data_IF_809381875775
#
_entry.id   IF_809381875775
#
_cell.length_a   1.000
_cell.length_b   1.000
_cell.length_c   1.000
_cell.angle_alpha   90.00
_cell.angle_beta   90.00
_cell.angle_gamma   90.00
#
_symmetry.space_group_name_H-M   'P 1'
#
loop_
_entity.id
_entity.type
_entity.pdbx_description
1 polymer ?
#
# COMPACT_ATOMS: atom_id res chain seq x y z
N UNK A 1 3.39 12.03 0.49
CA UNK A 1 2.96 13.62 1.77
C UNK A 1 3.98 13.45 2.69
N UNK A 2 4.94 14.17 2.29
CA UNK A 2 5.81 14.29 3.74
C UNK A 2 6.16 16.06 3.82
N UNK A 3 5.10 16.70 4.44
CA UNK A 3 5.00 18.54 4.90
C UNK A 3 6.17 18.16 5.49
N UNK A 4 7.00 19.60 5.39
CA UNK A 4 8.27 20.30 5.88
C UNK A 4 7.57 20.91 7.38
N UNK A 5 7.57 20.85 8.53
CA UNK A 5 7.29 21.80 9.03
C UNK A 5 8.27 23.06 9.71
N UNK A 6 8.25 24.64 9.06
CA UNK A 6 8.76 25.39 9.85
C UNK A 6 8.65 26.06 10.47
N UNK A 7 8.72 26.38 12.04
CA UNK A 7 7.89 27.68 13.00
C UNK A 7 9.45 28.59 13.13
N UNK A 8 8.84 29.60 13.05
CA UNK A 8 9.78 31.01 13.01
C UNK A 8 9.11 31.85 14.05
N UNK A 9 9.45 31.70 15.24
CA UNK A 9 9.42 32.80 16.07
C UNK A 9 8.85 34.44 16.63
N UNK A 10 8.25 34.58 17.82
CA UNK A 10 7.94 35.81 18.63
C UNK A 10 6.98 36.33 18.35
N UNK A 11 6.02 36.67 19.30
CA UNK A 11 6.86 37.37 20.73
C UNK A 11 6.05 38.13 21.48
N UNK A 12 6.45 38.16 23.09
CA UNK A 12 5.72 39.24 23.57
C UNK A 12 4.15 39.96 23.67
N UNK A 13 3.34 39.98 24.29
CA UNK A 13 3.14 41.47 25.35
C UNK A 13 2.09 40.85 26.52
N UNK A 14 2.54 41.37 27.95
CA UNK A 14 2.53 41.68 29.08
C UNK A 14 0.42 42.66 29.29
N UNK A 15 0.58 42.46 30.42
CA UNK A 15 -0.21 43.19 31.16
C UNK A 15 -1.27 43.29 31.25
N UNK A 16 -2.31 43.62 32.17
CA UNK A 16 -2.58 43.41 33.79
C UNK A 16 -4.32 44.07 34.06
N UNK A 17 -4.85 43.63 35.34
CA UNK A 17 -5.44 44.69 35.91
C UNK A 17 -7.03 45.48 35.62
N UNK A 18 -8.02 45.04 36.01
CA UNK A 18 -9.29 45.80 35.53
C UNK A 18 -10.52 45.78 36.72
N UNK A 19 -10.29 45.39 38.22
CA UNK A 19 -11.45 44.99 39.08
C UNK A 19 -12.26 46.47 38.92
N UNK A 20 -13.92 46.30 38.38
CA UNK A 20 -14.81 47.09 38.60
C UNK A 20 -15.44 46.16 39.43
N UNK A 21 -16.42 46.43 40.11
CA UNK A 21 -17.69 46.31 41.41
C UNK A 21 -19.03 46.45 41.25
N UNK A 22 -19.67 45.96 40.67
CA UNK A 22 -20.71 45.98 40.16
C UNK A 22 -22.38 45.08 40.63
N UNK A 23 -22.89 45.62 41.75
CA UNK A 23 -23.50 44.81 42.81
C UNK A 23 -25.66 45.17 41.58
N UNK A 24 -26.08 43.99 41.62
CA UNK A 24 -27.29 44.42 40.73
C UNK A 24 -27.94 43.35 40.59
N UNK A 25 -29.25 42.70 41.03
CA UNK A 25 -30.35 41.72 40.58
C UNK A 25 -30.55 40.38 39.84
N UNK A 26 -30.81 39.94 40.84
CA UNK A 26 -31.38 37.87 40.09
C UNK A 26 -32.18 38.35 38.68
N UNK A 27 -32.16 37.86 37.86
CA UNK A 27 -32.92 37.26 36.99
C UNK A 27 -33.06 35.26 37.23
N UNK A 28 -34.17 34.80 37.66
CA UNK A 28 -33.43 33.61 36.97
C UNK A 28 -33.91 33.48 35.72
N UNK A 29 -32.84 33.19 34.71
CA UNK A 29 -32.72 32.68 33.65
C UNK A 29 -32.70 31.26 33.80
N UNK A 30 -33.80 30.68 32.98
CA UNK A 30 -33.78 29.19 32.85
C UNK A 30 -32.46 28.94 32.18
N UNK A 31 -31.66 28.09 32.32
CA UNK A 31 -30.60 27.29 31.80
C UNK A 31 -31.26 26.14 30.57
N UNK A 32 -32.16 26.32 29.46
CA UNK A 32 -32.31 25.49 28.66
C UNK A 32 -30.77 25.65 27.98
N UNK A 33 -30.45 24.26 28.14
CA UNK A 33 -28.97 24.07 27.94
C UNK A 33 -29.44 23.44 26.46
N UNK A 34 -29.31 24.41 25.52
CA UNK A 34 -29.37 24.21 23.74
C UNK A 34 -28.37 22.73 23.49
N UNK A 35 -28.96 21.94 24.20
CA UNK A 35 -27.83 20.45 23.07
C UNK A 35 -28.30 20.58 22.00
N UNK A 36 -27.38 20.63 21.33
CA UNK A 36 -27.42 20.48 19.48
C UNK A 36 -28.12 19.20 19.72
N UNK A 37 -29.11 19.05 19.03
CA UNK A 37 -29.61 17.71 18.56
C UNK A 37 -28.62 16.62 17.93
N UNK A 38 -27.93 15.56 19.11
CA UNK A 38 -27.14 14.70 18.11
C UNK A 38 -28.21 13.67 17.63
N UNK A 39 -27.47 13.69 16.47
CA UNK A 39 -28.17 13.21 15.41
C UNK A 39 -28.07 11.59 15.83
N UNK A 40 -29.38 11.23 15.36
CA UNK A 40 -28.86 9.57 15.88
C UNK A 40 -28.26 8.61 15.01
N UNK A 41 -27.49 7.78 16.13
CA UNK A 41 -26.51 6.81 15.30
C UNK A 41 -26.36 6.00 13.87
N UNK A 42 -27.92 5.71 13.83
CA UNK A 42 -28.14 5.12 12.34
C UNK A 42 -27.99 6.20 11.59
N UNK A 43 -28.20 7.57 11.60
CA UNK A 43 -28.18 8.89 10.63
C UNK A 43 -26.58 8.75 10.14
N UNK A 44 -26.03 8.91 11.24
CA UNK A 44 -24.58 9.11 11.06
C UNK A 44 -23.97 8.05 10.49
N UNK A 45 -24.36 6.88 10.76
CA UNK A 45 -23.98 5.85 10.20
C UNK A 45 -24.16 5.49 8.57
N UNK A 46 -25.15 5.48 8.54
CA UNK A 46 -25.97 5.91 7.09
C UNK A 46 -25.07 7.19 6.02
N UNK A 47 -24.71 8.04 6.91
CA UNK A 47 -23.63 9.23 6.00
C UNK A 47 -22.34 8.64 5.69
N UNK A 48 -21.75 8.01 6.92
CA UNK A 48 -21.09 7.36 6.40
C UNK A 48 -21.00 5.94 5.85
N UNK A 49 -21.19 5.48 5.68
CA UNK A 49 -21.95 4.22 4.37
C UNK A 49 -21.82 4.81 3.39
N UNK A 50 -22.10 6.53 2.89
CA UNK A 50 -22.18 6.51 1.51
C UNK A 50 -20.74 7.24 0.97
N UNK A 51 -19.82 7.05 1.95
CA UNK A 51 -18.68 7.85 1.89
C UNK A 51 -17.50 6.94 0.48
N UNK A 52 -17.05 7.41 0.00
CA UNK A 52 -16.00 5.98 -0.70
C UNK A 52 -14.77 6.06 0.25
N UNK A 53 -14.75 6.54 1.10
CA UNK A 53 -14.03 6.12 2.26
C UNK A 53 -14.24 4.44 2.52
N UNK A 54 -15.29 4.57 3.36
CA UNK A 54 -15.98 3.38 3.65
C UNK A 54 -15.62 1.92 2.49
N UNK A 55 -15.95 2.25 1.50
CA UNK A 55 -15.79 1.03 0.33
C UNK A 55 -14.14 0.71 0.35
N UNK A 56 -13.78 1.64 0.45
CA UNK A 56 -11.90 1.59 0.27
C UNK A 56 -11.75 0.98 1.38
N UNK A 57 -12.26 1.37 2.70
CA UNK A 57 -12.04 0.43 3.89
C UNK A 57 -12.32 -1.28 3.85
N UNK A 58 -13.49 -0.79 3.41
CA UNK A 58 -14.33 -2.48 3.50
C UNK A 58 -12.99 -2.98 1.98
N UNK A 59 -12.66 -2.61 1.18
CA UNK A 59 -11.82 -3.35 -0.02
C UNK A 59 -10.44 -3.60 0.89
N UNK A 60 -10.49 -3.20 1.41
CA UNK A 60 -8.32 -3.49 2.25
C UNK A 60 -8.86 -4.66 3.47
N UNK A 61 -10.37 -4.46 4.01
CA UNK A 61 -10.22 -5.80 5.33
C UNK A 61 -11.24 -6.97 4.29
N UNK A 62 -11.57 -6.82 3.23
CA UNK A 62 -12.08 -7.67 2.09
C UNK A 62 -10.38 -8.37 1.73
N UNK A 63 -9.51 -7.95 1.54
CA UNK A 63 -8.07 -7.86 0.73
C UNK A 63 -7.45 -9.11 1.71
N UNK A 64 -7.40 -8.39 3.48
CA UNK A 64 -7.13 -9.56 4.72
C UNK A 64 -7.86 -10.48 4.64
N UNK A 65 -8.79 -10.29 4.32
CA UNK A 65 -9.92 -11.92 4.70
C UNK A 65 -9.59 -12.58 3.87
N UNK A 66 -9.27 -12.47 2.38
CA UNK A 66 -8.80 -13.46 1.25
C UNK A 66 -7.55 -13.32 1.02
N UNK A 67 -6.72 -13.18 1.77
CA UNK A 67 -5.01 -13.49 1.98
C UNK A 67 -5.03 -14.22 3.44
N UNK A 68 -5.92 -14.35 4.02
CA UNK A 68 -5.88 -15.60 5.00
C UNK A 68 -6.75 -16.82 4.82
N UNK A 69 -7.61 -16.63 3.41
CA UNK A 69 -7.87 -17.82 3.09
C UNK A 69 -6.63 -17.97 2.00
N UNK A 70 -6.20 -17.19 1.40
CA UNK A 70 -4.96 -17.22 0.04
C UNK A 70 -3.58 -18.15 1.07
N UNK A 71 -3.59 -18.21 2.20
CA UNK A 71 -2.42 -18.63 3.46
C UNK A 71 -2.65 -19.83 3.31
N UNK A 72 -4.19 -20.00 3.78
CA UNK A 72 -4.50 -21.38 4.00
C UNK A 72 -5.13 -22.34 2.97
N UNK A 73 -5.00 -21.85 1.79
CA UNK A 73 -5.16 -22.76 0.82
C UNK A 73 -4.10 -23.79 0.35
N UNK A 74 -4.81 -25.59 0.08
CA UNK A 74 -4.04 -26.10 -0.17
C UNK A 74 -3.74 -26.34 -1.38
N UNK A 75 -5.05 -26.36 -2.14
CA UNK A 75 -5.31 -26.43 -3.32
C UNK A 75 -4.84 -25.59 -4.52
N UNK A 76 -4.43 -25.86 -5.87
CA UNK A 76 -4.16 -24.76 -6.58
C UNK A 76 -5.20 -23.50 -6.66
N UNK A 77 -6.40 -24.56 -7.67
CA UNK A 77 -7.54 -23.81 -7.77
C UNK A 77 -7.88 -23.13 -6.71
N UNK A 78 -8.10 -22.98 -5.22
CA UNK A 78 -8.24 -22.47 -4.16
C UNK A 78 -6.71 -21.01 -4.50
N UNK A 79 -6.05 -21.38 -4.11
CA UNK A 79 -4.37 -20.55 -4.18
C UNK A 79 -5.25 -19.59 -5.44
N UNK A 80 -5.32 -19.86 -6.21
CA UNK A 80 -5.70 -18.78 -7.46
C UNK A 80 -6.81 -17.99 -7.94
N UNK A 81 -7.98 -18.66 -6.75
CA UNK A 81 -9.08 -18.18 -7.08
C UNK A 81 -9.09 -17.07 -5.55
N UNK A 82 -8.52 -17.22 -4.52
CA UNK A 82 -8.25 -15.76 -3.47
C UNK A 82 -7.64 -14.99 -3.75
N UNK A 83 -6.30 -15.72 -4.61
CA UNK A 83 -4.99 -14.46 -5.37
C UNK A 83 -5.93 -13.60 -6.25
N UNK A 84 -6.86 -14.16 -7.07
CA UNK A 84 -7.77 -12.82 -7.97
C UNK A 84 -8.90 -12.02 -7.26
N UNK A 85 -9.06 -12.48 -6.11
CA UNK A 85 -10.14 -11.69 -4.93
C UNK A 85 -9.05 -10.72 -4.27
N UNK A 86 -7.95 -11.05 -3.99
CA UNK A 86 -7.27 -10.31 -3.44
C UNK A 86 -6.43 -8.75 -4.02
N UNK A 87 -6.56 -9.48 -5.44
CA UNK A 87 -6.09 -8.49 -6.83
C UNK A 87 -7.22 -7.88 -7.07
N UNK A 88 -8.61 -7.82 -6.93
CA UNK A 88 -9.66 -7.42 -7.30
C UNK A 88 -10.27 -6.40 -6.18
N UNK A 89 -9.98 -6.99 -4.78
CA UNK A 89 -10.14 -5.73 -3.90
C UNK A 89 -8.98 -4.62 -3.58
N UNK A 90 -7.57 -5.45 -4.13
CA UNK A 90 -6.75 -4.14 -4.63
C UNK A 90 -6.68 -2.76 -5.49
N UNK A 91 -7.35 -3.21 -6.63
CA UNK A 91 -7.94 -2.93 -7.98
C UNK A 91 -8.90 -2.04 -7.64
N UNK A 92 -10.12 -2.23 -6.18
CA UNK A 92 -11.62 -0.93 -6.00
C UNK A 92 -10.69 -0.38 -5.05
N UNK A 93 -9.73 -0.62 -4.47
CA UNK A 93 -9.19 0.04 -2.96
C UNK A 93 -8.67 1.33 -3.74
N UNK A 94 -8.14 0.60 -4.57
CA UNK A 94 -6.87 1.92 -5.16
C UNK A 94 -7.65 3.16 -6.08
N UNK A 95 -8.29 2.02 -6.94
CA UNK A 95 -9.49 2.87 -8.02
C UNK A 95 -9.76 3.88 -7.40
N UNK A 96 -10.44 3.64 -6.23
CA UNK A 96 -11.40 4.83 -5.07
C UNK A 96 -10.28 5.84 -5.01
N UNK A 97 -8.76 5.89 -4.31
CA UNK A 97 -8.09 6.73 -4.33
C UNK A 97 -7.68 7.35 -5.73
N UNK A 98 -7.36 6.95 -6.43
CA UNK A 98 -7.22 7.52 -8.01
C UNK A 98 -8.59 8.41 -8.38
N UNK A 99 -9.68 7.78 -8.26
CA UNK A 99 -10.56 8.64 -8.25
C UNK A 99 -10.57 10.12 -7.50
N UNK A 100 -10.45 10.05 -6.35
CA UNK A 100 -9.86 11.13 -5.75
C UNK A 100 -8.94 11.99 -6.35
N UNK A 101 -7.93 11.45 -6.74
CA UNK A 101 -6.73 12.42 -7.54
C UNK A 101 -6.93 13.00 -8.62
N UNK A 102 -8.08 12.46 -9.59
CA UNK A 102 -8.71 12.71 -9.90
C UNK A 102 -9.45 14.24 -9.92
N UNK A 103 -10.23 14.19 -9.14
CA UNK A 103 -11.54 14.89 -7.89
C UNK A 103 -10.66 16.33 -8.11
N UNK A 104 -9.08 15.74 -7.35
CA UNK A 104 -8.71 17.44 -6.95
C UNK A 104 -7.60 17.50 -8.23
N UNK A 105 -8.02 16.83 -9.03
CA UNK A 105 -6.45 17.07 -10.17
C UNK A 105 -4.95 16.79 -9.88
N UNK A 106 -4.86 16.37 -9.09
CA UNK A 106 -3.29 16.00 -8.73
C UNK A 106 -3.08 14.72 -9.69
N UNK A 107 -3.65 13.57 -10.51
CA UNK A 107 -4.39 13.03 -11.75
C UNK A 107 -4.91 13.47 -12.98
N UNK A 108 -4.40 13.33 -13.69
CA UNK A 108 -4.84 14.15 -15.14
C UNK A 108 -4.42 12.71 -16.68
N UNK A 109 -5.32 12.12 -16.95
CA UNK A 109 -5.75 11.26 -17.86
C UNK A 109 -5.15 11.56 -19.69
N UNK A 110 -4.17 12.76 -19.32
CA UNK A 110 -3.01 13.11 -20.73
C UNK A 110 -2.16 12.00 -21.39
N UNK A 111 -2.16 11.57 -21.97
CA UNK A 111 -0.94 10.56 -22.67
C UNK A 111 0.16 11.61 -22.08
N UNK A 112 0.49 12.83 -22.73
CA UNK A 112 2.04 13.62 -22.40
C UNK A 112 2.13 13.20 -21.03
N UNK A 113 0.92 13.14 -19.33
CA UNK A 113 1.76 13.23 -18.32
C UNK A 113 1.44 12.12 -17.76
N UNK A 114 0.80 11.18 -18.18
CA UNK A 114 0.31 10.29 -17.95
C UNK A 114 1.75 8.82 -17.23
N UNK A 115 2.83 8.97 -18.09
CA UNK A 115 4.30 8.77 -17.92
C UNK A 115 4.52 8.85 -16.50
N UNK A 116 4.64 10.67 -16.49
CA UNK A 116 5.23 11.12 -14.99
C UNK A 116 4.81 10.41 -14.13
N UNK A 117 3.81 10.78 -14.33
CA UNK A 117 2.43 10.54 -12.95
C UNK A 117 2.49 9.30 -12.80
N UNK A 118 2.30 8.20 -13.82
CA UNK A 118 3.11 6.70 -12.96
C UNK A 118 4.46 6.77 -12.43
N UNK A 119 5.51 7.55 -12.66
CA UNK A 119 6.63 7.78 -12.07
C UNK A 119 6.58 8.32 -10.74
N UNK A 120 5.50 8.82 -10.04
CA UNK A 120 5.62 9.56 -8.87
C UNK A 120 4.66 9.16 -8.42
N UNK A 121 3.29 8.44 -8.43
CA UNK A 121 2.36 8.03 -7.88
C UNK A 121 2.60 6.57 -7.72
N UNK A 122 2.85 6.24 -6.04
CA UNK A 122 2.65 5.16 -5.90
C UNK A 122 1.77 3.50 -6.05
N UNK A 123 0.43 4.62 -5.46
CA UNK A 123 -0.79 4.43 -5.86
C UNK A 123 -1.28 3.77 -7.02
N UNK A 124 -0.31 4.50 -8.22
CA UNK A 124 -1.01 4.34 -9.48
C UNK A 124 -0.29 2.90 -10.16
N UNK A 125 0.87 3.16 -9.20
CA UNK A 125 1.79 2.15 -9.60
C UNK A 125 1.04 0.62 -9.54
N UNK A 126 0.62 0.53 -7.99
CA UNK A 126 -0.14 -0.38 -7.56
C UNK A 126 -1.23 -1.05 -8.19
N UNK A 127 -1.92 0.11 -8.48
CA UNK A 127 -3.39 0.10 -9.57
C UNK A 127 -2.85 -0.63 -10.63
N UNK A 128 -1.85 -0.24 -11.59
CA UNK A 128 -1.71 -1.09 -12.78
C UNK A 128 -1.09 -1.94 -12.92
N UNK A 129 -0.30 -2.03 -11.93
CA UNK A 129 0.72 -3.69 -11.44
C UNK A 129 -0.98 -4.16 -11.30
N UNK A 130 -1.66 -4.13 -10.24
CA UNK A 130 -2.65 -5.25 -9.83
C UNK A 130 -3.89 -5.56 -10.61
N UNK A 131 -4.10 -4.36 -11.86
CA UNK A 131 -5.32 -4.68 -13.05
C UNK A 131 -4.37 -5.66 -14.01
N UNK A 132 -3.23 -5.38 -14.57
CA UNK A 132 -1.77 -6.49 -15.13
C UNK A 132 -2.12 -7.68 -14.77
N UNK A 133 -2.23 -8.11 -13.07
CA UNK A 133 -1.88 -9.44 -12.65
C UNK A 133 -2.95 -10.10 -12.77
N UNK A 134 -4.34 -9.07 -12.31
CA UNK A 134 -5.78 -9.69 -12.53
C UNK A 134 -6.01 -10.45 -14.01
N UNK A 135 -5.78 -9.50 -14.66
CA UNK A 135 -5.85 -9.44 -16.31
C UNK A 135 -5.73 -11.09 -16.93
N UNK A 136 -4.19 -10.84 -16.40
CA UNK A 136 -3.42 -11.80 -16.84
C UNK A 136 -4.00 -13.43 -15.94
N UNK A 137 -3.85 -13.53 -15.01
CA UNK A 137 -4.48 -14.41 -14.54
C UNK A 137 -5.95 -15.00 -14.94
N UNK A 138 -6.93 -14.41 -15.07
CA UNK A 138 -8.35 -14.34 -15.46
C UNK A 138 -8.28 -15.01 -16.75
N UNK A 139 -6.96 -14.62 -17.58
CA UNK A 139 -7.18 -14.63 -19.15
C UNK A 139 -6.16 -16.22 -19.24
N UNK A 140 -5.89 -16.76 -18.19
CA UNK A 140 -5.47 -18.16 -17.83
C UNK A 140 -3.97 -18.59 -17.37
N UNK A 141 -3.12 -17.24 -17.14
CA UNK A 141 -1.58 -17.18 -17.00
C UNK A 141 -1.96 -17.87 -15.52
N UNK A 142 -0.65 -18.15 -15.38
CA UNK A 142 0.28 -18.50 -13.79
C UNK A 142 -0.15 -17.18 -12.90
N UNK A 143 -0.69 -17.78 -12.29
CA UNK A 143 -0.57 -16.63 -10.38
C UNK A 143 1.21 -16.44 -10.31
N UNK A 144 1.33 -15.27 -10.27
CA UNK A 144 2.93 -14.63 -9.46
C UNK A 144 2.48 -14.68 -8.11
N UNK A 145 2.88 -15.70 -7.34
CA UNK A 145 2.88 -16.09 -6.11
C UNK A 145 3.34 -15.18 -5.51
N UNK A 146 3.47 -14.38 -4.20
CA UNK A 146 4.14 -12.70 -3.47
C UNK A 146 4.30 -11.59 -4.00
N UNK A 147 3.64 -11.34 -5.24
CA UNK A 147 3.09 -10.24 -5.39
C UNK A 147 2.18 -9.50 -4.98
N UNK A 148 1.25 -9.92 -4.36
CA UNK A 148 0.38 -9.43 -3.23
C UNK A 148 0.81 -8.89 -1.99
N UNK A 149 1.93 -9.30 -1.73
CA UNK A 149 2.77 -9.11 -0.22
C UNK A 149 2.55 -7.89 0.45
N UNK A 150 3.58 -7.00 -0.50
CA UNK A 150 3.40 -5.48 -0.13
C UNK A 150 1.65 -4.91 -0.07
N UNK A 151 0.88 -5.12 -1.26
CA UNK A 151 -0.16 -4.38 -0.95
C UNK A 151 -1.20 -5.19 0.03
N UNK A 152 -1.19 -6.47 0.90
CA UNK A 152 -1.50 -6.57 1.77
C UNK A 152 -1.19 -6.24 3.04
N UNK A 153 0.04 -5.92 3.21
CA UNK A 153 0.94 -5.11 4.12
C UNK A 153 0.10 -3.63 4.53
N UNK A 154 0.37 -2.91 3.14
CA UNK A 154 -0.41 -2.00 3.68
C UNK A 154 -1.90 -1.78 3.37
N UNK A 155 -2.57 -2.61 3.08
CA UNK A 155 -4.17 -3.09 3.41
C UNK A 155 -4.52 -3.23 4.75
N UNK A 156 -2.86 -3.79 5.37
CA UNK A 156 -3.55 -4.05 7.19
C UNK A 156 -3.46 -3.20 7.51
N UNK A 157 -2.10 -1.66 7.73
CA UNK A 157 -2.38 -0.20 8.35
C UNK A 157 -3.42 0.32 7.85
N UNK A 158 -3.96 0.43 6.59
CA UNK A 158 -5.48 1.18 6.22
C UNK A 158 -6.23 0.98 6.99
N UNK A 159 -6.82 -0.61 6.97
CA UNK A 159 -7.63 -1.08 7.54
C UNK A 159 -7.60 -1.01 8.88
N UNK A 160 -6.54 -0.75 9.61
CA UNK A 160 -6.38 -0.91 11.31
C UNK A 160 -6.34 0.94 11.60
N UNK A 161 -5.81 1.28 10.38
CA UNK A 161 -6.51 3.24 10.67
C UNK A 161 -7.28 3.74 10.65
N UNK A 162 -7.79 3.32 9.87
CA UNK A 162 -9.38 3.40 9.19
C UNK A 162 -10.69 3.12 10.29
N UNK A 163 -10.53 1.42 11.09
CA UNK A 163 -11.47 0.89 12.10
C UNK A 163 -11.27 2.11 13.53
N UNK A 164 -9.71 2.20 13.64
CA UNK A 164 -9.08 2.90 14.50
C UNK A 164 -10.37 4.35 14.84
N UNK A 165 -10.16 4.94 14.00
CA UNK A 165 -10.64 6.79 13.70
C UNK A 165 -12.21 6.62 13.42
N UNK A 166 -12.71 5.60 12.39
CA UNK A 166 -14.11 5.81 11.73
C UNK A 166 -15.13 4.75 12.21
N UNK A 167 -14.26 3.42 12.62
CA UNK A 167 -15.77 2.16 13.09
C UNK A 167 -16.06 1.96 14.27
N UNK A 168 -14.34 2.23 15.36
CA UNK A 168 -14.73 1.72 16.64
C UNK A 168 -15.19 2.90 17.58
N UNK A 169 -15.75 4.02 16.82
CA UNK A 169 -17.06 5.21 17.80
C UNK A 169 -17.69 4.89 17.54
N UNK A 170 -18.67 3.98 16.82
CA UNK A 170 -19.93 3.74 16.51
C UNK A 170 -20.22 2.35 17.10
N UNK A 171 -18.94 1.13 17.15
CA UNK A 171 -19.39 0.21 17.71
C UNK A 171 -20.17 0.45 19.18
N UNK A 172 -21.12 0.04 20.01
CA UNK A 172 -21.74 -0.29 21.24
C UNK A 172 -21.30 -1.06 21.97
N UNK A 173 -19.34 -0.59 22.51
CA UNK A 173 -18.88 -1.13 23.79
C UNK A 173 -18.46 0.04 24.97
N UNK A 174 -17.93 -0.30 25.94
CA UNK A 174 -17.89 0.66 26.65
C UNK A 174 -17.00 1.93 26.32
N UNK A 175 -17.07 2.80 26.70
CA UNK A 175 -15.77 3.67 26.37
C UNK A 175 -14.66 3.39 26.68
N UNK A 176 -13.76 2.72 27.98
CA UNK A 176 -12.65 2.25 28.63
C UNK A 176 -12.38 0.97 27.93
N UNK A 177 -12.88 -0.22 26.81
CA UNK A 177 -12.99 -0.75 26.10
C UNK A 177 -12.17 -0.40 24.76
N UNK A 178 -13.30 0.83 24.72
CA UNK A 178 -12.44 1.79 23.10
C UNK A 178 -11.41 2.60 23.11
N UNK A 179 -11.24 3.15 24.06
CA UNK A 179 -10.10 3.53 24.64
C UNK A 179 -8.65 2.75 25.29
N UNK A 180 -8.74 1.71 25.68
CA UNK A 180 -7.61 0.62 25.46
C UNK A 180 -7.69 -0.13 24.18
N UNK A 181 -8.37 -0.21 23.00
CA UNK A 181 -8.40 -1.16 22.14
C UNK A 181 -8.41 -0.05 20.59
N UNK A 182 -8.14 1.21 21.02
CA UNK A 182 -8.20 2.35 20.23
C UNK A 182 -6.14 2.37 20.75
N UNK A 183 -5.59 2.45 21.46
CA UNK A 183 -4.24 2.51 22.21
C UNK A 183 -3.69 1.21 21.76
N UNK A 184 -4.05 0.11 21.67
CA UNK A 184 -3.67 -1.25 21.62
C UNK A 184 -2.98 -0.64 19.68
N UNK A 185 -4.29 -0.79 19.16
CA UNK A 185 -3.96 -0.33 17.26
C UNK A 185 -3.18 0.45 17.38
N UNK A 186 -3.07 1.95 18.02
CA UNK A 186 -2.35 3.13 18.00
C UNK A 186 -0.78 2.64 18.17
N UNK A 187 -0.82 1.87 19.39
CA UNK A 187 0.85 1.34 19.44
C UNK A 187 1.07 0.20 18.92
N UNK A 188 0.24 -0.55 18.20
CA UNK A 188 0.77 -1.74 17.16
C UNK A 188 0.72 -0.83 16.01
N UNK A 189 0.76 0.43 15.52
CA UNK A 189 0.88 0.81 14.00
C UNK A 189 1.93 1.98 14.26
N UNK A 190 2.48 2.04 15.31
CA UNK A 190 3.65 3.40 15.84
C UNK A 190 5.07 2.42 15.95
N UNK A 191 4.95 1.21 16.48
CA UNK A 191 5.75 0.33 16.58
C UNK A 191 5.95 -0.27 15.49
N UNK A 192 5.15 -0.81 14.40
CA UNK A 192 5.43 -1.97 13.48
C UNK A 192 5.28 -1.27 12.41
N UNK A 193 4.88 -0.18 11.91
CA UNK A 193 4.72 0.00 10.48
C UNK A 193 6.03 0.29 9.91
N UNK A 194 7.08 0.89 10.77
CA UNK A 194 8.92 0.99 9.83
C UNK A 194 8.94 -0.15 9.31
N UNK A 195 9.02 -1.41 10.54
CA UNK A 195 9.44 -2.81 9.89
C UNK A 195 8.42 -3.49 9.48
N UNK A 196 7.40 -3.52 9.22
CA UNK A 196 6.15 -3.77 8.25
C UNK A 196 6.55 -3.16 6.31
N UNK A 197 6.63 -1.81 6.76
CA UNK A 197 7.26 -1.10 5.51
C UNK A 197 8.64 -1.38 4.85
N UNK A 198 9.35 -1.69 6.04
CA UNK A 198 10.83 -2.73 5.15
C UNK A 198 10.56 -4.10 5.02
N UNK A 199 9.62 -4.81 5.57
CA UNK A 199 9.05 -6.14 5.01
C UNK A 199 8.23 -6.06 4.03
N UNK A 200 7.73 -4.83 3.06
CA UNK A 200 6.74 -4.97 2.15
C UNK A 200 7.92 -4.61 1.02
N UNK A 201 9.02 -4.07 1.27
CA UNK A 201 10.33 -3.48 0.74
C UNK A 201 10.66 -5.11 0.30
N UNK A 202 11.39 -5.59 1.59
CA UNK A 202 12.04 -6.90 0.92
C UNK A 202 11.08 -7.91 0.44
N UNK A 203 9.70 -8.40 0.76
CA UNK A 203 8.96 -8.80 -0.17
C UNK A 203 8.64 -8.44 -2.07
N UNK A 204 8.89 -7.34 -2.08
CA UNK A 204 8.99 -6.83 -3.92
C UNK A 204 10.17 -7.64 -4.36
N UNK A 205 11.62 -7.01 -3.21
CA UNK A 205 12.60 -7.74 -4.28
C UNK A 205 13.02 -8.77 -4.33
N UNK A 206 12.13 -9.92 -3.32
CA UNK A 206 12.42 -11.66 -3.32
C UNK A 206 11.57 -11.91 -4.67
N UNK A 207 10.32 -10.93 -4.68
CA UNK A 207 9.04 -11.46 -5.78
C UNK A 207 10.14 -11.12 -6.97
N UNK A 208 11.04 -9.90 -7.25
CA UNK A 208 11.50 -9.47 -8.27
C UNK A 208 12.83 -10.99 -8.38
N UNK A 209 13.55 -11.17 -7.73
CA UNK A 209 14.48 -11.90 -7.86
C UNK A 209 13.82 -14.01 -8.42
N UNK A 210 12.79 -14.02 -7.91
CA UNK A 210 11.43 -15.07 -8.27
C UNK A 210 11.33 -14.82 -9.96
N UNK A 211 11.48 -13.66 -10.10
CA UNK A 211 10.70 -13.25 -11.61
C UNK A 211 11.38 -13.58 -11.92
N UNK A 212 12.75 -13.10 -12.05
CA UNK A 212 13.98 -12.87 -12.67
C UNK A 212 14.23 -14.19 -13.45
N UNK A 213 14.18 -15.36 -11.74
CA UNK A 213 14.64 -17.10 -12.21
C UNK A 213 13.73 -17.73 -13.39
N UNK A 214 12.62 -17.00 -13.17
CA UNK A 214 11.53 -17.96 -13.79
C UNK A 214 11.95 -17.04 -15.93
N UNK A 215 11.91 -16.15 -15.78
CA UNK A 215 11.65 -15.34 -17.44
C UNK A 215 12.72 -16.60 -18.17
N UNK A 216 13.72 -17.22 -18.00
CA UNK A 216 14.31 -17.93 -19.11
C UNK A 216 13.53 -19.09 -19.68
N UNK A 217 12.93 -19.66 -18.14
CA UNK A 217 11.95 -21.09 -18.37
C UNK A 217 10.71 -20.47 -19.54
N UNK A 218 10.15 -19.28 -19.01
CA UNK A 218 9.22 -18.64 -19.97
C UNK A 218 9.10 -18.15 -20.94
N UNK A 219 10.18 -17.67 -21.36
CA UNK A 219 10.95 -17.50 -22.70
C UNK A 219 10.60 -18.68 -23.23
N UNK A 220 11.60 -19.75 -23.25
CA UNK A 220 11.33 -20.94 -24.20
C UNK A 220 10.13 -21.80 -23.97
N UNK A 221 9.05 -21.55 -22.73
CA UNK A 221 7.92 -22.65 -22.70
C UNK A 221 7.12 -21.48 -23.93
N UNK A 222 6.99 -19.95 -24.42
CA UNK A 222 6.53 -19.04 -25.17
C UNK A 222 6.72 -19.93 -26.54
N UNK A 223 8.02 -19.80 -26.81
CA UNK A 223 8.99 -20.30 -28.07
C UNK A 223 8.68 -21.25 -28.43
N UNK A 224 8.51 -22.37 -27.97
CA UNK A 224 8.33 -23.76 -28.33
C UNK A 224 7.17 -24.04 -28.30
N UNK A 225 6.23 -24.00 -26.82
CA UNK A 225 4.45 -23.94 -27.43
C UNK A 225 4.02 -22.90 -27.63
N UNK A 226 3.99 -21.79 -27.87
CA UNK A 226 3.04 -20.54 -28.57
C UNK A 226 1.72 -20.77 -27.67
N UNK A 227 2.20 -20.94 -26.26
CA UNK A 227 0.64 -21.49 -25.64
C UNK A 227 0.19 -19.85 -24.88
N UNK A 228 -1.21 -19.63 -24.89
CA UNK A 228 -1.46 -18.65 -24.39
C UNK A 228 -1.67 -18.55 -22.80
N UNK A 229 -1.33 -19.47 -22.03
CA UNK A 229 -0.89 -19.48 -20.68
C UNK A 229 0.68 -19.02 -20.45
N UNK A 230 1.25 -19.51 -21.88
CA UNK A 230 2.71 -19.32 -21.33
C UNK A 230 2.76 -17.47 -22.06
N UNK A 231 2.38 -16.98 -22.46
CA UNK A 231 2.10 -15.92 -22.81
C UNK A 231 1.56 -14.51 -21.96
N UNK A 232 0.53 -15.04 -21.24
CA UNK A 232 -0.09 -14.06 -19.94
C UNK A 232 0.51 -14.55 -18.89
N UNK A 233 1.39 -15.51 -18.59
CA UNK A 233 2.32 -15.57 -17.56
C UNK A 233 3.13 -14.35 -17.73
N UNK A 234 4.19 -14.68 -19.25
CA UNK A 234 5.01 -13.83 -19.12
C UNK A 234 4.93 -11.87 -19.27
N UNK A 235 3.62 -11.75 -19.80
CA UNK A 235 2.99 -10.29 -19.54
C UNK A 235 2.99 -9.93 -18.22
N UNK A 236 2.53 -11.14 -17.23
CA UNK A 236 2.80 -10.77 -15.68
C UNK A 236 3.97 -10.85 -15.15
N UNK A 237 4.94 -11.24 -15.59
CA UNK A 237 6.47 -11.05 -15.10
C UNK A 237 6.69 -9.78 -15.80
N UNK A 238 6.56 -9.13 -17.09
CA UNK A 238 6.96 -8.28 -17.28
C UNK A 238 6.50 -6.70 -16.61
N UNK A 239 5.37 -7.27 -16.59
CA UNK A 239 3.89 -6.15 -15.56
C UNK A 239 4.85 -5.74 -14.34
N UNK A 240 5.34 -7.28 -13.81
CA UNK A 240 6.09 -6.70 -12.43
C UNK A 240 7.45 -6.10 -12.39
N UNK A 241 8.20 -6.61 -13.96
CA UNK A 241 9.44 -5.82 -13.55
C UNK A 241 9.34 -4.54 -13.46
N UNK A 242 8.71 -3.61 -14.37
CA UNK A 242 8.25 -2.49 -15.12
C UNK A 242 7.80 -1.81 -13.73
N UNK A 243 6.83 -2.32 -12.67
CA UNK A 243 6.29 -1.91 -11.60
C UNK A 243 7.80 -1.95 -10.41
N UNK A 244 8.71 -2.93 -10.19
CA UNK A 244 9.79 -3.65 -9.69
C UNK A 244 11.08 -1.84 -9.95
N UNK A 245 11.11 -1.81 -11.42
CA UNK A 245 11.81 -0.46 -11.93
C UNK A 245 11.35 0.56 -11.37
N UNK A 246 10.07 1.55 -11.42
CA UNK A 246 9.55 2.24 -11.01
C UNK A 246 9.86 2.50 -9.65
N UNK A 247 9.87 1.59 -8.77
CA UNK A 247 9.72 1.09 -7.36
C UNK A 247 11.53 1.70 -6.98
N UNK A 248 12.22 0.77 -7.81
CA UNK A 248 13.84 1.39 -7.59
C UNK A 248 13.97 2.47 -7.53
N UNK A 249 13.40 3.19 -8.90
CA UNK A 249 13.92 4.47 -9.00
C UNK A 249 13.08 5.56 -7.93
N UNK A 250 12.19 5.26 -7.43
CA UNK A 250 11.40 6.12 -6.52
C UNK A 250 11.98 6.22 -5.31
N UNK A 251 12.39 4.59 -4.36
CA UNK A 251 12.45 4.68 -3.33
C UNK A 251 13.92 4.56 -2.83
N UNK A 252 14.52 4.94 -2.25
CA UNK A 252 15.57 4.71 -1.64
C UNK A 252 15.80 3.94 -0.90
N UNK A 253 15.29 3.52 0.10
CA UNK A 253 15.08 2.62 0.68
C UNK A 253 15.37 0.95 0.05
N UNK A 254 14.49 1.20 -1.34
CA UNK A 254 15.25 0.11 -2.48
C UNK A 254 16.19 -0.04 -2.87
N UNK A 255 16.59 1.07 -3.27
CA UNK A 255 18.09 1.01 -3.64
C UNK A 255 19.02 0.46 -2.78
N UNK A 256 19.11 0.75 -1.65
CA UNK A 256 19.93 0.25 -0.23
C UNK A 256 19.77 -0.67 0.50
N UNK A 257 18.57 -1.39 0.17
CA UNK A 257 18.41 -3.16 -0.17
C UNK A 257 18.92 -3.54 -1.21
N UNK A 258 18.88 -3.49 -2.27
CA UNK A 258 19.13 -4.16 -3.38
C UNK A 258 21.32 -4.40 -3.09
N UNK A 259 21.66 -3.25 -3.16
CA UNK A 259 22.98 -2.57 -3.06
C UNK A 259 23.67 -3.34 -2.04
N UNK A 260 22.87 -3.42 -0.52
CA UNK A 260 23.01 -4.18 0.24
C UNK A 260 23.43 -5.75 0.52
N UNK A 261 22.10 -6.21 -0.60
CA UNK A 261 21.92 -7.69 -0.62
C UNK A 261 23.24 -8.11 -1.96
N UNK A 262 23.52 -7.31 -3.19
CA UNK A 262 24.55 -7.35 -4.03
C UNK A 262 25.47 -7.68 -3.01
N UNK A 263 25.94 -6.58 -1.85
CA UNK A 263 27.45 -6.82 -1.30
C UNK A 263 27.66 -8.28 -0.53
N UNK A 264 26.84 -8.83 0.05
CA UNK A 264 26.30 -9.80 0.65
C UNK A 264 26.69 -10.79 -0.56
N UNK A 265 26.22 -10.86 -1.26
CA UNK A 265 26.20 -12.20 -2.55
C UNK A 265 27.75 -12.20 -3.22
N UNK A 266 28.44 -10.78 -3.35
CA UNK A 266 29.42 -10.36 -3.73
C UNK A 266 30.81 -11.26 -2.39
N UNK A 267 30.43 -10.72 -1.43
CA UNK A 267 31.47 -11.08 -0.18
C UNK A 267 31.61 -12.72 -0.01
N UNK A 268 29.89 -13.29 -0.62
CA UNK A 268 29.80 -14.80 0.38
C UNK A 268 30.59 -15.77 -1.21
N UNK A 269 30.55 -15.17 -2.54
CA UNK A 269 31.00 -15.68 -3.54
C UNK A 269 32.52 -15.50 -3.52
N UNK A 270 32.48 -14.25 -3.41
CA UNK A 270 34.18 -14.32 -3.24
C UNK A 270 34.91 -14.81 -2.18
N UNK A 271 34.66 -14.95 -0.90
CA UNK A 271 34.69 -15.67 0.13
C UNK A 271 34.89 -17.44 0.09
N UNK A 272 33.94 -18.09 -0.24
CA UNK A 272 33.81 -19.58 -0.63
C UNK A 272 33.43 -20.15 -1.85
N UNK A 273 33.81 -19.20 -3.29
CA UNK A 273 33.64 -19.81 -4.53
C UNK A 273 34.00 -18.74 -5.59
N UNK A 274 35.46 -18.37 -5.10
CA UNK A 274 36.06 -17.18 -5.60
C UNK A 274 36.09 -17.24 -7.49
N UNK A 275 36.44 -18.82 -7.52
CA UNK A 275 36.61 -19.60 -9.07
C UNK A 275 35.06 -18.76 -9.82
N UNK A 276 34.04 -18.81 -9.11
CA UNK A 276 32.81 -18.12 -9.47
C UNK A 276 32.64 -16.64 -9.64
N UNK A 277 33.43 -15.89 -9.40
CA UNK A 277 33.49 -14.42 -9.34
C UNK A 277 33.06 -13.69 -10.78
N UNK A 278 33.80 -13.96 -11.62
CA UNK A 278 34.08 -14.09 -13.27
C UNK A 278 32.54 -13.93 -13.47
N UNK A 279 32.04 -15.45 -13.32
CA UNK A 279 30.80 -15.43 -14.00
C UNK A 279 29.53 -15.24 -13.38
N UNK A 280 29.94 -15.07 -11.77
CA UNK A 280 28.68 -13.87 -11.43
C UNK A 280 28.82 -12.14 -11.66
N UNK A 281 30.13 -11.94 -12.13
CA UNK A 281 30.09 -10.38 -12.52
C UNK A 281 29.31 -10.75 -13.68
N UNK A 282 29.88 -11.25 -14.76
CA UNK A 282 28.96 -11.69 -16.23
C UNK A 282 27.18 -11.52 -16.12
N UNK A 283 26.69 -12.45 -14.86
CA UNK A 283 25.15 -12.44 -14.66
C UNK A 283 24.66 -10.88 -14.52
N UNK A 284 25.52 -10.69 -13.03
CA UNK A 284 25.26 -9.18 -12.69
C UNK A 284 25.23 -8.01 -14.15
N UNK A 285 26.29 -7.91 -14.83
CA UNK A 285 26.10 -7.42 -16.41
C UNK A 285 25.61 -7.41 -17.09
N UNK A 286 24.70 -8.73 -17.32
CA UNK A 286 23.07 -9.14 -17.92
C UNK A 286 22.37 -8.43 -17.24
N UNK A 287 22.16 -8.86 -15.98
CA UNK A 287 20.61 -8.71 -15.04
C UNK A 287 21.20 -6.68 -15.57
N UNK A 288 22.21 -6.81 -15.16
CA UNK A 288 21.86 -4.56 -14.91
C UNK A 288 21.35 -4.38 -16.27
N UNK A 289 22.30 -4.51 -17.46
CA UNK A 289 21.59 -4.27 -18.87
C UNK A 289 20.23 -4.34 -19.16
N UNK A 290 19.84 -5.84 -18.47
CA UNK A 290 18.11 -5.85 -19.28
C UNK A 290 17.57 -5.00 -18.10
N UNK A 291 17.98 -4.81 -17.01
CA UNK A 291 17.46 -3.77 -16.12
C UNK A 291 17.06 -2.61 -16.76
N UNK A 292 18.20 -2.22 -17.18
CA UNK A 292 18.26 -0.77 -17.42
C UNK A 292 16.76 -0.45 -18.63
N UNK A 293 17.57 -1.61 -19.75
CA UNK A 293 16.54 -1.66 -20.83
C UNK A 293 14.85 -1.50 -20.83
N UNK A 294 14.50 -1.94 -19.80
CA UNK A 294 12.89 -2.08 -19.21
C UNK A 294 12.50 -0.29 -19.18
N UNK A 295 11.11 -0.37 -20.22
CA UNK A 295 11.06 1.35 -20.43
C UNK A 295 9.97 1.48 -19.16
N UNK A 296 10.67 2.16 -18.08
CA UNK A 296 9.62 2.39 -17.35
C UNK A 296 9.26 3.69 -17.54
#
# INVERSE_FOLDING_TARGET
MSGRSGNGSGNHNTNNAGAKNGNGKTNGNSNRSNQRPVAPLSAVFRTKLKQPQFYWFLGHTLCLYYYIQYMLSFREQSVKTNYRKIMLCIVISYGIVLHQYVKSKQLTFQWSNLKQQIRQLDNLQYFTLSIALLTCSLLGGKTLTQTESSMVIYSLFHALNYFKENVLPFIPMSSILKGSLSNKISYFIANFNGSFFNAAVISELVTMCKVCLMLPIQLVSVLVSFNAKSLFTLLSIWAYAIFFKLRYNQSEQMRLLCNQNQQVIENFISTRFPMLMDKWLGIKHLAKVFFDRILA
#
